data_IF_843707220053
#
_entry.id   IF_843707220053
#
_cell.length_a   1.000
_cell.length_b   1.000
_cell.length_c   1.000
_cell.angle_alpha   90.00
_cell.angle_beta   90.00
_cell.angle_gamma   90.00
#
_symmetry.space_group_name_H-M   'P 1'
#
loop_
_entity.id
_entity.type
_entity.pdbx_description
1 polymer ?
#
# COMPACT_ATOMS: atom_id res chain seq x y z
N UNK A 1 22.84 -1.38 1.57
CA UNK A 1 22.01 -1.00 2.80
C UNK A 1 20.73 -1.71 2.97
N UNK A 2 19.73 -1.11 3.79
CA UNK A 2 18.77 -1.58 4.34
C UNK A 2 18.09 -2.28 3.26
N UNK A 3 18.60 -3.45 2.73
CA UNK A 3 17.88 -4.24 1.79
C UNK A 3 16.37 -4.82 2.53
N UNK A 4 16.52 -4.85 3.95
CA UNK A 4 15.19 -5.85 4.50
C UNK A 4 14.25 -4.62 5.03
N UNK A 5 14.65 -3.27 5.09
CA UNK A 5 14.19 -1.81 6.03
C UNK A 5 12.82 -2.32 5.47
N UNK A 6 12.12 -1.86 4.32
CA UNK A 6 10.94 -1.91 3.40
C UNK A 6 9.96 -3.09 3.46
N UNK A 7 10.92 -4.21 3.37
CA UNK A 7 10.31 -4.93 3.24
C UNK A 7 10.02 -5.16 5.07
N UNK A 8 11.06 -5.44 5.79
CA UNK A 8 10.28 -5.34 7.41
C UNK A 8 9.64 -4.82 7.75
N UNK A 9 9.12 -3.52 7.55
CA UNK A 9 7.95 -2.51 7.75
C UNK A 9 6.88 -2.91 7.00
N UNK A 10 6.69 -3.75 6.12
CA UNK A 10 5.38 -4.15 5.05
C UNK A 10 5.01 -5.08 5.63
N UNK A 11 5.90 -6.01 6.21
CA UNK A 11 5.29 -7.57 6.92
C UNK A 11 5.29 -6.83 8.09
N UNK A 12 5.49 -6.28 8.80
CA UNK A 12 4.98 -5.57 10.34
C UNK A 12 3.42 -4.99 9.88
N UNK A 13 3.24 -4.46 9.05
CA UNK A 13 2.11 -3.47 8.62
C UNK A 13 1.06 -4.79 8.49
N UNK A 14 1.02 -5.49 7.25
CA UNK A 14 0.18 -6.56 7.16
C UNK A 14 0.05 -7.74 9.01
N UNK A 15 0.66 -7.33 9.66
CA UNK A 15 0.92 -8.59 10.27
C UNK A 15 0.13 -7.36 11.82
N UNK A 16 0.19 -6.26 11.63
CA UNK A 16 -0.71 -5.83 12.42
C UNK A 16 -2.26 -5.23 11.85
N UNK A 17 -2.45 -5.65 10.72
CA UNK A 17 -3.81 -5.02 9.86
C UNK A 17 -4.54 -6.56 10.36
N UNK A 18 -3.89 -7.24 10.76
CA UNK A 18 -5.11 -8.41 10.45
C UNK A 18 -5.84 -8.76 9.71
N UNK A 19 -7.33 -8.29 9.65
CA UNK A 19 -8.39 -8.36 8.53
C UNK A 19 -8.69 -7.45 7.73
N UNK A 20 -7.80 -6.04 8.55
CA UNK A 20 -8.02 -5.25 7.78
C UNK A 20 -7.16 -5.17 6.46
N UNK A 21 -7.58 -3.77 5.73
CA UNK A 21 -6.27 -3.25 4.38
C UNK A 21 -5.12 -3.23 4.88
N UNK A 22 -3.98 -4.01 4.87
CA UNK A 22 -2.67 -3.30 5.19
C UNK A 22 -2.09 -1.67 4.17
N UNK A 23 -1.71 -1.32 4.63
CA UNK A 23 -1.04 0.39 3.95
C UNK A 23 -0.02 0.75 4.46
N UNK A 24 1.46 0.38 3.96
CA UNK A 24 2.77 0.95 4.23
C UNK A 24 2.63 2.60 4.04
N UNK A 25 3.25 3.72 4.86
CA UNK A 25 2.96 4.45 4.51
C UNK A 25 4.53 5.10 4.40
N UNK A 26 5.86 5.50 4.04
CA UNK A 26 7.06 5.50 4.06
C UNK A 26 7.45 6.65 3.11
N UNK A 27 8.56 7.05 3.89
CA UNK A 27 9.62 8.15 3.50
C UNK A 27 11.29 8.29 3.35
N UNK A 28 11.90 7.79 2.16
CA UNK A 28 13.33 7.92 2.43
C UNK A 28 13.72 9.06 2.65
N UNK A 29 15.09 10.17 3.33
CA UNK A 29 14.97 11.17 3.33
C UNK A 29 15.14 11.76 2.05
N UNK A 30 14.55 13.62 2.32
CA UNK A 30 14.68 14.23 0.71
C UNK A 30 14.39 13.40 0.12
N UNK A 31 12.96 12.70 -0.18
CA UNK A 31 12.27 11.95 -0.78
C UNK A 31 10.89 11.88 -0.88
N UNK A 32 10.04 11.67 -1.91
CA UNK A 32 8.41 11.82 -1.80
C UNK A 32 8.14 10.75 -0.58
N UNK A 33 7.09 10.94 0.01
CA UNK A 33 6.27 10.05 0.58
C UNK A 33 5.35 9.26 -0.35
N UNK A 34 5.84 7.50 0.16
CA UNK A 34 5.44 6.38 -0.66
C UNK A 34 4.87 5.34 -0.29
N UNK A 35 3.26 4.84 -0.97
CA UNK A 35 2.45 3.94 0.04
C UNK A 35 2.60 2.61 -0.88
N UNK A 36 2.72 1.67 0.12
CA UNK A 36 3.30 0.15 -0.59
C UNK A 36 1.38 -0.39 0.06
N UNK A 37 0.86 -1.04 -1.15
CA UNK A 37 -0.18 -1.89 -0.61
C UNK A 37 -0.25 -2.96 -1.36
N UNK A 38 -1.13 -3.78 -1.09
CA UNK A 38 -1.85 -5.28 -1.92
C UNK A 38 -2.27 -4.62 -3.32
N UNK A 39 -2.00 -5.14 -4.33
CA UNK A 39 -2.29 -4.63 -5.60
C UNK A 39 -3.90 -5.40 -5.58
N UNK A 40 -3.94 -6.28 -5.37
CA UNK A 40 -5.54 -6.70 -4.96
C UNK A 40 -6.69 -6.11 -4.37
N UNK A 41 -6.02 -5.26 -3.33
CA UNK A 41 -7.26 -4.00 -2.47
C UNK A 41 -6.68 -3.24 -3.99
N UNK A 42 -6.32 -2.93 -4.67
CA UNK A 42 -6.30 -1.57 -5.96
C UNK A 42 -7.50 -2.24 -6.53
N UNK A 43 -7.52 -3.23 -7.01
CA UNK A 43 -8.20 -3.67 -7.93
C UNK A 43 -9.08 -5.13 -7.58
N UNK A 44 -9.96 -5.47 -6.99
CA UNK A 44 -10.49 -6.95 -6.76
C UNK A 44 -10.30 -7.74 -8.17
N UNK A 45 -10.08 -7.42 -9.30
CA UNK A 45 -10.43 -8.34 -10.43
C UNK A 45 -8.67 -8.78 -10.49
N UNK A 46 -7.86 -7.95 -9.64
CA UNK A 46 -6.40 -8.99 -9.72
C UNK A 46 -6.29 -10.26 -8.96
N UNK A 47 -5.71 -11.30 -9.78
CA UNK A 47 -6.02 -12.91 -8.70
C UNK A 47 -5.00 -13.06 -7.97
N UNK A 48 -3.47 -11.85 -8.21
CA UNK A 48 -2.44 -12.21 -7.20
C UNK A 48 -2.51 -11.78 -5.95
N UNK A 49 -3.02 -12.43 -4.78
CA UNK A 49 -3.25 -12.08 -3.68
C UNK A 49 -2.32 -11.51 -3.08
N UNK A 50 -0.66 -12.12 -3.35
CA UNK A 50 0.52 -11.51 -2.35
C UNK A 50 1.21 -10.26 -3.45
N UNK A 51 0.77 -10.29 -4.34
CA UNK A 51 1.33 -9.22 -5.16
C UNK A 51 1.00 -7.96 -4.28
N UNK A 52 2.35 -6.96 -4.34
CA UNK A 52 1.71 -5.64 -3.56
C UNK A 52 2.43 -4.75 -4.89
N UNK A 53 1.92 -3.32 -4.50
CA UNK A 53 2.28 -2.59 -5.20
C UNK A 53 2.67 -0.65 -4.50
N UNK A 54 3.73 -0.05 -5.34
CA UNK A 54 4.46 0.90 -4.48
C UNK A 54 3.45 2.25 -5.41
N UNK A 55 2.96 3.39 -5.14
CA UNK A 55 2.21 4.16 -5.38
C UNK A 55 2.52 5.92 -4.81
N UNK A 56 2.52 6.53 -5.18
CA UNK A 56 2.56 7.87 -4.61
C UNK A 56 1.37 7.95 -3.57
N UNK A 57 1.80 9.09 -2.53
CA UNK A 57 0.91 9.09 -1.51
C UNK A 57 -0.58 9.88 -2.50
N UNK A 58 -0.01 10.26 -3.42
CA UNK A 58 -1.01 11.33 -4.01
C UNK A 58 -2.18 10.28 -4.51
N UNK A 59 -1.50 9.15 -5.12
CA UNK A 59 -1.92 8.08 -5.73
C UNK A 59 -2.64 7.26 -5.20
N UNK A 60 -2.10 6.91 -4.25
CA UNK A 60 -3.41 6.53 -2.50
C UNK A 60 -4.13 6.91 -2.42
N UNK A 61 -4.06 8.28 -2.30
CA UNK A 61 -5.33 9.47 -1.75
C UNK A 61 -6.62 8.62 -3.05
N UNK A 62 -5.90 8.83 -4.21
CA UNK A 62 -6.78 8.76 -5.25
C UNK A 62 -7.57 7.30 -5.34
N UNK A 63 -6.62 6.47 -4.92
CA UNK A 63 -7.33 4.92 -4.89
C UNK A 63 -8.36 4.40 -3.69
N UNK A 64 -8.18 5.12 -2.51
CA UNK A 64 -8.97 5.03 -1.36
C UNK A 64 -10.02 6.34 -1.82
N UNK A 65 -9.76 7.05 -2.43
CA UNK A 65 -11.16 7.81 -2.86
C UNK A 65 -12.07 7.27 -3.33
N UNK A 66 -11.13 6.03 -4.80
CA UNK A 66 -12.67 5.60 -5.97
C UNK A 66 -13.03 4.63 -4.79
N UNK A 67 -12.78 4.10 -4.01
CA UNK A 67 -13.19 2.63 -3.25
C UNK A 67 -13.91 3.21 -2.34
N UNK A 68 -13.89 4.39 -1.15
CA UNK A 68 -14.48 5.12 -0.82
C UNK A 68 -15.65 5.27 -0.86
N UNK A 69 -15.75 6.44 -1.94
CA UNK A 69 -16.96 7.10 -2.49
C UNK A 69 -17.02 7.00 -4.01
N UNK A 70 -17.38 5.92 -4.57
CA UNK A 70 -17.85 5.05 -5.70
C UNK A 70 -18.24 6.05 -6.53
N UNK A 71 -17.88 6.86 -7.60
CA UNK A 71 -18.88 7.98 -7.89
C UNK A 71 -19.85 7.36 -8.74
N UNK A 72 -20.81 7.49 -8.39
CA UNK A 72 -22.06 6.65 -8.39
C UNK A 72 -22.72 8.09 -9.31
#
# INVERSE_FOLDING_TARGET
GPVGGADAWWQQAVDSAGDLMPVLIYKYDRQDVWCRLFLSHVNSEFTATDATVIVSLQTWFYIVREKIEPTG
#
